data_IF_457783527394
#
_entry.id   IF_457783527394
#
_cell.length_a   1.000
_cell.length_b   1.000
_cell.length_c   1.000
_cell.angle_alpha   90.00
_cell.angle_beta   90.00
_cell.angle_gamma   90.00
#
_symmetry.space_group_name_H-M   'P 1'
#
loop_
_entity.id
_entity.type
_entity.pdbx_description
1 polymer ?
#
# COMPACT_ATOMS: atom_id res chain seq x y z
N UNK A 1 28.31 20.99 73.42
CA UNK A 1 28.40 22.05 72.31
C UNK A 1 26.91 22.86 72.57
N UNK A 2 27.25 24.18 73.41
CA UNK A 2 25.83 25.33 73.48
C UNK A 2 25.42 25.39 71.77
N UNK A 3 24.22 25.68 71.77
CA UNK A 3 23.12 26.86 71.73
C UNK A 3 21.74 27.34 71.42
N UNK A 4 21.40 27.11 72.42
CA UNK A 4 19.97 28.47 72.39
C UNK A 4 18.75 28.82 70.84
N UNK A 5 17.89 28.57 71.04
CA UNK A 5 16.34 29.56 71.01
C UNK A 5 16.34 30.71 69.53
N UNK A 6 15.18 30.90 69.52
CA UNK A 6 13.82 31.60 69.14
C UNK A 6 13.18 31.38 68.14
N UNK A 7 11.90 31.22 68.30
CA UNK A 7 10.59 32.60 68.75
C UNK A 7 10.58 33.17 67.72
N UNK A 8 9.23 33.30 67.38
CA UNK A 8 8.06 34.23 66.90
C UNK A 8 8.39 35.59 65.71
N UNK A 9 7.04 35.80 64.89
CA UNK A 9 6.12 37.13 64.62
C UNK A 9 5.82 36.88 63.39
N UNK A 10 4.64 36.35 62.72
CA UNK A 10 3.61 37.02 62.87
C UNK A 10 2.90 38.46 62.61
N UNK A 11 2.11 38.89 61.72
CA UNK A 11 1.53 39.77 60.96
C UNK A 11 2.01 40.34 59.67
N UNK A 12 1.31 40.84 58.80
CA UNK A 12 -0.28 41.36 59.17
C UNK A 12 -1.17 41.30 57.70
N UNK A 13 -2.50 41.03 57.92
CA UNK A 13 -3.77 41.24 57.13
C UNK A 13 -3.53 42.67 56.13
N UNK A 14 -4.08 42.35 54.92
CA UNK A 14 -4.24 43.13 54.30
C UNK A 14 -5.31 42.69 53.30
N UNK A 15 -6.91 43.00 53.53
CA UNK A 15 -7.79 42.48 52.81
C UNK A 15 -8.23 43.79 51.74
N UNK A 16 -8.29 43.80 50.33
CA UNK A 16 -8.24 44.90 49.45
C UNK A 16 -9.56 43.77 48.82
N UNK A 17 -10.95 44.52 49.37
CA UNK A 17 -11.74 44.68 48.63
C UNK A 17 -11.70 45.47 46.83
N UNK A 18 -12.08 44.87 45.79
CA UNK A 18 -12.21 45.41 44.69
C UNK A 18 -13.32 44.86 43.94
N UNK A 19 -14.22 45.83 44.19
CA UNK A 19 -15.75 45.96 43.21
C UNK A 19 -15.50 45.77 41.97
N UNK A 20 -15.17 45.20 40.78
CA UNK A 20 -15.54 44.95 39.39
C UNK A 20 -16.67 44.00 38.47
N UNK A 21 -17.88 45.01 39.26
CA UNK A 21 -18.56 45.03 37.78
C UNK A 21 -18.61 43.79 36.80
N UNK A 22 -19.59 42.58 36.79
CA UNK A 22 -20.07 42.08 35.68
C UNK A 22 -20.12 42.73 34.58
N UNK A 23 -19.00 42.74 33.79
CA UNK A 23 -19.22 42.66 32.58
C UNK A 23 -19.78 41.39 31.59
N UNK A 24 -21.33 40.94 31.48
CA UNK A 24 -21.32 40.16 30.80
C UNK A 24 -21.11 40.17 29.29
N UNK A 25 -20.00 39.77 28.84
CA UNK A 25 -19.26 38.95 28.13
C UNK A 25 -20.24 38.02 27.29
N UNK A 26 -20.98 38.33 26.67
CA UNK A 26 -21.76 37.65 25.39
C UNK A 26 -20.26 36.38 24.97
N UNK A 27 -20.14 35.53 24.99
CA UNK A 27 -19.20 34.48 24.78
C UNK A 27 -20.02 33.51 24.31
N UNK A 28 -20.04 34.29 22.53
CA UNK A 28 -20.86 33.15 22.25
C UNK A 28 -20.68 31.62 22.65
N UNK A 29 -21.17 30.99 22.99
CA UNK A 29 -21.34 29.29 23.02
C UNK A 29 -20.97 28.99 21.77
N UNK A 30 -20.21 28.23 22.14
CA UNK A 30 -19.53 27.83 21.06
C UNK A 30 -20.00 26.46 20.72
N UNK A 31 -20.73 26.35 19.43
CA UNK A 31 -21.66 25.51 19.15
C UNK A 31 -21.22 24.30 19.41
N UNK A 32 -20.97 23.61 20.30
CA UNK A 32 -20.86 22.37 20.15
C UNK A 32 -21.10 21.41 19.07
N UNK A 33 -19.28 20.54 19.09
CA UNK A 33 -19.49 20.38 17.11
C UNK A 33 -20.77 19.08 17.73
N UNK A 34 -21.72 19.23 16.57
CA UNK A 34 -23.02 18.10 16.25
C UNK A 34 -21.97 16.89 16.37
N UNK A 35 -22.32 15.67 16.85
CA UNK A 35 -22.13 14.36 16.97
C UNK A 35 -22.65 13.90 15.89
N UNK A 36 -22.26 14.01 14.42
CA UNK A 36 -22.38 13.53 13.21
C UNK A 36 -21.73 14.18 12.21
N UNK A 37 -20.32 13.93 12.23
CA UNK A 37 -19.57 13.29 11.65
C UNK A 37 -18.61 11.82 11.71
N UNK A 38 -19.09 10.89 11.61
CA UNK A 38 -18.65 9.29 11.44
C UNK A 38 -18.18 9.94 10.27
N UNK A 39 -16.97 10.55 10.23
CA UNK A 39 -15.89 10.23 8.86
C UNK A 39 -15.41 9.19 9.54
N UNK A 40 -16.10 7.82 8.92
CA UNK A 40 -15.08 6.53 8.74
C UNK A 40 -13.49 6.50 8.68
N UNK A 41 -13.41 6.37 9.73
CA UNK A 41 -11.65 6.85 10.24
C UNK A 41 -11.71 5.14 9.28
N UNK A 42 -11.31 5.13 8.13
CA UNK A 42 -11.30 3.75 7.41
C UNK A 42 -9.66 3.76 8.54
N UNK A 43 -9.63 2.40 9.21
CA UNK A 43 -8.47 1.96 9.07
C UNK A 43 -7.52 1.92 8.20
N UNK A 44 -6.64 2.42 7.79
CA UNK A 44 -6.60 1.73 6.69
C UNK A 44 -5.37 0.83 7.09
N UNK A 45 -5.89 -0.31 6.10
CA UNK A 45 -5.42 -1.64 6.13
C UNK A 45 -3.51 -1.35 5.71
N UNK A 46 -2.93 -2.22 7.06
CA UNK A 46 -1.55 -1.57 6.64
C UNK A 46 -0.82 -2.54 5.05
N UNK A 47 -1.60 -3.17 4.81
CA UNK A 47 -1.60 -3.95 3.75
C UNK A 47 -3.16 -4.42 3.07
N UNK A 48 -2.98 -5.03 1.79
CA UNK A 48 -4.01 -5.48 1.17
C UNK A 48 -4.75 -6.70 1.91
N UNK A 49 -5.58 -7.24 1.59
CA UNK A 49 -6.28 -8.33 2.28
C UNK A 49 -5.44 -9.26 1.51
N UNK A 50 -5.12 -10.25 2.66
CA UNK A 50 -3.79 -11.88 1.91
C UNK A 50 -4.82 -12.63 2.25
N UNK A 51 -5.08 -13.75 0.68
CA UNK A 51 -6.21 -14.82 1.30
C UNK A 51 -5.42 -16.10 0.69
N UNK A 52 -5.30 -17.03 1.86
CA UNK A 52 -4.35 -18.14 0.77
C UNK A 52 -4.12 -18.96 2.77
N UNK A 53 -3.69 -20.22 2.00
CA UNK A 53 -3.04 -20.99 3.72
C UNK A 53 -2.18 -20.30 4.34
N UNK A 54 -1.99 -20.64 5.62
CA UNK A 54 -1.21 -20.28 6.58
C UNK A 54 0.50 -20.14 5.87
N UNK A 55 1.01 -21.11 5.20
CA UNK A 55 2.18 -20.52 4.67
C UNK A 55 2.34 -19.30 3.94
N UNK A 56 1.77 -19.23 2.69
CA UNK A 56 1.21 -18.36 1.80
C UNK A 56 1.14 -17.03 2.34
N UNK A 57 -0.13 -16.91 3.47
CA UNK A 57 0.13 -15.45 4.53
C UNK A 57 1.42 -14.75 4.94
N UNK A 58 2.11 -15.90 5.70
CA UNK A 58 3.21 -15.73 6.33
C UNK A 58 4.39 -15.20 4.91
N UNK A 59 4.87 -16.13 4.21
CA UNK A 59 5.62 -15.57 3.03
C UNK A 59 5.34 -14.18 2.25
N UNK A 60 3.76 -14.02 1.95
CA UNK A 60 3.04 -12.84 1.56
C UNK A 60 3.51 -11.69 2.35
N UNK A 61 3.09 -11.81 4.16
CA UNK A 61 3.36 -10.87 4.67
C UNK A 61 4.70 -10.32 5.36
N UNK A 62 5.60 -11.33 4.91
CA UNK A 62 7.18 -11.48 5.17
C UNK A 62 7.56 -10.23 4.03
N UNK A 63 7.19 -10.21 2.80
CA UNK A 63 7.20 -9.71 1.32
C UNK A 63 6.79 -8.11 1.43
N UNK A 64 5.82 -8.66 2.27
CA UNK A 64 4.94 -6.58 2.38
C UNK A 64 5.63 -6.23 3.70
N UNK A 65 6.30 -6.52 4.84
CA UNK A 65 6.95 -5.88 5.50
C UNK A 65 8.17 -5.58 5.05
N UNK A 66 8.75 -6.13 4.45
CA UNK A 66 10.35 -6.24 3.46
C UNK A 66 9.55 -4.67 2.84
N UNK A 67 9.03 -4.48 1.82
CA UNK A 67 8.66 -3.22 1.22
C UNK A 67 8.26 -2.56 1.92
N UNK A 68 7.82 -2.52 3.44
CA UNK A 68 7.06 -1.25 4.37
C UNK A 68 8.77 -0.79 4.79
N UNK A 69 9.84 -1.65 5.22
CA UNK A 69 11.02 -1.41 5.62
C UNK A 69 12.20 -0.38 4.72
N UNK A 70 12.00 -1.24 3.18
CA UNK A 70 12.64 -0.65 2.25
C UNK A 70 12.89 0.14 1.39
N UNK A 71 11.46 0.04 1.15
CA UNK A 71 10.24 0.64 -0.29
C UNK A 71 8.93 1.65 0.05
N UNK A 72 9.10 2.25 1.28
CA UNK A 72 7.71 2.66 1.87
C UNK A 72 6.56 3.42 0.89
N UNK A 73 7.51 3.96 -0.18
CA UNK A 73 6.56 4.87 -1.19
C UNK A 73 6.25 3.72 -2.04
N UNK A 74 6.58 2.62 -2.76
CA UNK A 74 6.20 1.23 -3.14
C UNK A 74 5.39 0.77 -2.61
N UNK A 75 5.17 0.44 -1.56
CA UNK A 75 4.08 0.01 -0.95
C UNK A 75 2.78 0.62 -0.87
N UNK A 76 2.95 2.06 -0.52
CA UNK A 76 1.61 3.02 -0.55
C UNK A 76 1.31 2.50 -2.16
N UNK A 77 2.23 2.72 -2.91
CA UNK A 77 1.50 2.44 -4.62
C UNK A 77 0.94 1.02 -4.75
N UNK A 78 1.17 -0.06 -3.99
CA UNK A 78 0.86 -1.12 -4.13
C UNK A 78 -0.85 -1.40 -3.53
N UNK A 79 -0.98 -0.75 -2.14
CA UNK A 79 -2.36 -0.39 -1.54
C UNK A 79 -2.96 0.45 -1.85
N UNK A 80 -2.34 1.20 -3.09
CA UNK A 80 -3.95 2.09 -3.96
C UNK A 80 -4.21 1.39 -5.15
N UNK A 81 -3.31 0.20 -5.80
CA UNK A 81 -3.84 -0.32 -6.58
C UNK A 81 -3.83 -2.00 -6.70
N UNK A 82 -3.65 -2.30 -5.23
CA UNK A 82 -3.98 -3.78 -5.24
C UNK A 82 -5.11 -4.26 -4.13
N UNK A 83 -5.89 -4.37 -3.86
CA UNK A 83 -6.71 -4.31 -2.58
C UNK A 83 -6.93 -5.91 -2.19
N UNK A 84 -6.54 -7.09 -2.93
CA UNK A 84 -6.50 -8.41 -2.58
C UNK A 84 -5.23 -8.53 -2.87
N UNK A 85 -4.03 -9.69 -2.39
CA UNK A 85 -3.83 -10.63 -3.01
C UNK A 85 -3.79 -12.13 -2.36
N UNK A 86 -4.24 -12.99 -3.36
CA UNK A 86 -5.29 -14.34 -3.18
C UNK A 86 -3.92 -15.51 -3.84
N UNK A 87 -3.88 -16.58 -2.81
CA UNK A 87 -3.20 -17.71 -3.20
C UNK A 87 -3.81 -18.37 -4.47
N UNK A 88 -3.20 -18.64 -5.73
CA UNK A 88 -3.89 -19.06 -7.13
C UNK A 88 -3.23 -20.29 -7.31
N UNK A 89 -3.75 -21.23 -8.43
CA UNK A 89 -2.11 -22.17 -9.24
C UNK A 89 -1.31 -21.04 -9.89
N UNK A 90 -1.88 -20.07 -10.74
CA UNK A 90 -1.14 -19.47 -11.43
C UNK A 90 -0.97 -17.75 -11.29
N UNK A 91 -0.18 -16.86 -11.13
CA UNK A 91 0.28 -15.71 -11.31
C UNK A 91 -0.50 -14.54 -11.81
N UNK A 92 -1.15 -13.68 -11.45
CA UNK A 92 -1.68 -12.40 -12.38
C UNK A 92 -2.51 -11.47 -11.77
N UNK A 93 -2.87 -10.36 -12.36
CA UNK A 93 -3.27 -8.67 -11.75
C UNK A 93 -4.89 -9.81 -12.69
N UNK A 94 -5.80 -9.49 -11.86
CA UNK A 94 -7.22 -9.63 -12.08
C UNK A 94 -7.83 -8.02 -11.56
N UNK A 95 -7.34 -7.24 -12.33
CA UNK A 95 -7.29 -5.73 -12.52
C UNK A 95 -8.71 -5.21 -12.11
N UNK A 96 -9.59 -5.60 -13.19
CA UNK A 96 -11.17 -5.36 -13.60
C UNK A 96 -12.36 -5.84 -12.46
N UNK A 97 -11.45 -6.46 -11.19
CA UNK A 97 -12.64 -6.91 -10.15
C UNK A 97 -12.80 -5.60 -8.74
N UNK A 98 -13.50 -6.05 -8.18
CA UNK A 98 -13.53 -4.63 -6.61
C UNK A 98 -13.44 -5.63 -5.40
N UNK A 99 -12.39 -5.56 -4.85
CA UNK A 99 -11.07 -4.97 -4.92
C UNK A 99 -10.09 -5.39 -6.57
N UNK A 100 -9.46 -4.91 -6.70
CA UNK A 100 -8.44 -5.39 -7.67
C UNK A 100 -7.75 -6.63 -6.93
N UNK A 101 -7.82 -7.64 -7.49
CA UNK A 101 -6.73 -9.42 -7.15
C UNK A 101 -5.80 -9.33 -7.68
N UNK A 102 -4.38 -9.33 -7.08
CA UNK A 102 -3.42 -9.88 -7.37
C UNK A 102 -3.72 -11.47 -7.13
N UNK A 103 -3.73 -12.22 -8.17
CA UNK A 103 -3.76 -13.77 -7.97
C UNK A 103 -2.21 -14.44 -8.26
N UNK A 104 -1.57 -15.03 -6.93
CA UNK A 104 -0.16 -15.27 -6.77
C UNK A 104 -0.03 -16.69 -6.61
N UNK A 105 0.36 -17.30 -7.27
CA UNK A 105 1.06 -19.07 -7.46
C UNK A 105 2.34 -19.10 -6.23
N UNK A 106 2.44 -19.96 -5.56
CA UNK A 106 3.33 -20.65 -4.47
C UNK A 106 4.65 -20.89 -5.30
N UNK A 107 4.52 -20.82 -6.58
CA UNK A 107 5.94 -21.64 -7.66
C UNK A 107 6.67 -20.26 -7.94
N UNK A 108 5.93 -18.77 -8.24
CA UNK A 108 6.04 -17.66 -8.00
C UNK A 108 7.04 -16.85 -6.90
N UNK A 109 6.51 -17.64 -5.53
CA UNK A 109 7.07 -16.93 -4.19
C UNK A 109 8.24 -17.38 -4.17
N UNK A 110 9.51 -17.62 -5.18
CA UNK A 110 11.22 -18.20 -5.28
C UNK A 110 11.99 -17.29 -3.84
N UNK A 111 11.65 -16.19 -3.40
CA UNK A 111 12.41 -15.73 -2.27
C UNK A 111 11.66 -14.58 -1.93
N UNK A 112 11.71 -14.04 -0.45
CA UNK A 112 10.98 -12.49 -0.14
C UNK A 112 11.24 -11.69 -0.74
N UNK A 113 12.70 -11.08 -1.25
CA UNK A 113 12.89 -10.11 -2.24
C UNK A 113 11.90 -10.61 -3.76
N UNK A 114 12.16 -11.76 -4.05
CA UNK A 114 11.09 -12.02 -5.15
C UNK A 114 9.96 -11.41 -5.29
N UNK A 115 9.17 -11.88 -4.63
CA UNK A 115 8.09 -11.74 -3.79
C UNK A 115 7.28 -9.99 -3.49
N UNK A 116 8.09 -9.59 -3.05
CA UNK A 116 8.25 -8.14 -2.86
C UNK A 116 8.23 -7.55 -3.83
N UNK A 117 8.96 -8.18 -4.76
CA UNK A 117 9.02 -7.34 -6.16
C UNK A 117 7.77 -7.62 -7.40
N UNK A 118 7.54 -8.28 -7.31
CA UNK A 118 6.50 -9.52 -8.35
C UNK A 118 4.66 -9.26 -7.77
N UNK A 119 4.85 -8.48 -6.19
CA UNK A 119 3.54 -7.74 -5.88
C UNK A 119 3.82 -6.30 -6.26
N UNK A 120 4.83 -5.48 -6.41
CA UNK A 120 4.95 -4.58 -7.42
C UNK A 120 4.72 -3.94 -8.82
N UNK A 121 5.15 -5.41 -9.69
CA UNK A 121 4.73 -5.64 -10.97
C UNK A 121 3.42 -5.55 -11.07
N UNK A 122 2.89 -6.68 -10.31
CA UNK A 122 1.51 -6.85 -10.98
C UNK A 122 0.38 -5.63 -10.42
N UNK A 123 0.92 -4.59 -9.14
CA UNK A 123 0.45 -3.61 -8.68
C UNK A 123 0.63 -2.36 -10.11
N UNK A 124 1.58 -2.54 -10.60
CA UNK A 124 1.99 -1.74 -11.52
C UNK A 124 0.88 -2.12 -13.19
N UNK A 125 0.67 -3.44 -13.31
CA UNK A 125 -0.30 -3.69 -14.31
C UNK A 125 -2.03 -3.33 -14.12
N UNK A 126 -2.29 -3.23 -12.84
CA UNK A 126 -3.83 -2.70 -12.33
C UNK A 126 -3.72 -1.18 -11.99
N UNK A 127 -2.54 -0.49 -11.79
CA UNK A 127 -2.31 0.90 -11.89
C UNK A 127 -2.63 1.05 -13.67
N UNK A 128 -1.82 0.51 -14.28
CA UNK A 128 -2.17 0.92 -16.05
C UNK A 128 -3.62 0.53 -15.95
N UNK A 129 -4.02 -0.27 -16.13
CA UNK A 129 -5.75 -0.76 -16.39
C UNK A 129 -6.56 0.69 -15.89
N UNK A 130 -6.42 0.94 -14.89
CA UNK A 130 -7.43 2.02 -13.81
C UNK A 130 -6.60 3.22 -14.61
N UNK A 131 -5.89 3.70 -15.02
CA UNK A 131 -5.42 4.79 -15.68
C UNK A 131 -6.01 4.78 -16.58
N UNK A 132 -6.11 3.87 -17.62
CA UNK A 132 -6.92 3.82 -19.03
C UNK A 132 -8.30 3.72 -18.40
N UNK A 133 -8.93 3.24 -18.11
CA UNK A 133 -10.47 3.03 -17.57
C UNK A 133 -10.78 4.30 -17.30
N UNK A 134 -10.01 5.02 -16.08
CA UNK A 134 -10.82 6.87 -16.52
C UNK A 134 -10.89 7.34 -17.63
N UNK A 135 -9.84 7.25 -18.78
CA UNK A 135 -10.18 7.31 -20.25
C UNK A 135 -10.98 6.94 -21.19
N UNK A 136 -11.46 5.76 -20.64
CA UNK A 136 -12.27 4.53 -21.58
C UNK A 136 -13.58 4.79 -21.02
N UNK A 137 -13.65 4.77 -19.92
CA UNK A 137 -15.12 5.11 -19.19
C UNK A 137 -15.93 5.66 -19.70
N UNK A 138 -15.82 6.95 -19.89
CA UNK A 138 -16.25 8.11 -20.30
C UNK A 138 -17.05 7.89 -21.50
N UNK A 139 -16.49 7.21 -22.31
CA UNK A 139 -16.63 6.50 -23.74
C UNK A 139 -17.46 5.36 -23.84
N UNK A 140 -18.11 4.44 -23.04
CA UNK A 140 -18.39 3.27 -23.20
C UNK A 140 -17.60 2.19 -23.09
N UNK A 141 -16.68 2.46 -23.31
CA UNK A 141 -15.22 1.83 -24.17
C UNK A 141 -14.99 0.55 -23.07
N UNK A 142 -14.43 -0.39 -23.32
CA UNK A 142 -13.28 -1.28 -22.56
C UNK A 142 -11.84 -0.94 -22.82
N UNK A 143 -11.33 -1.13 -21.57
CA UNK A 143 -10.05 -1.14 -21.87
C UNK A 143 -9.41 -2.35 -22.68
N UNK A 144 -8.54 -1.80 -23.81
CA UNK A 144 -8.29 -2.84 -24.59
C UNK A 144 -6.74 -3.17 -24.09
N UNK A 145 -6.62 -5.18 -23.55
CA UNK A 145 -5.61 -5.91 -22.98
C UNK A 145 -4.36 -5.12 -23.29
N UNK A 146 -3.75 -5.12 -24.65
CA UNK A 146 -2.24 -4.65 -24.89
C UNK A 146 -1.91 -3.69 -23.74
N UNK A 147 -2.99 -2.27 -23.70
CA UNK A 147 -2.50 -1.11 -23.17
C UNK A 147 -2.60 -1.84 -21.63
N UNK A 148 -2.68 -2.80 -20.82
CA UNK A 148 -2.36 -2.85 -19.46
C UNK A 148 -1.71 -4.33 -19.53
N UNK A 149 -2.11 -5.30 -20.13
CA UNK A 149 -0.56 -6.72 -20.44
C UNK A 149 -0.52 -6.89 -21.32
N UNK A 150 -0.40 -6.24 -22.28
CA UNK A 150 0.68 -6.29 -23.06
C UNK A 150 1.75 -6.42 -23.32
N UNK A 151 2.61 -6.65 -24.36
CA UNK A 151 4.25 -6.57 -23.87
C UNK A 151 4.68 -5.24 -23.73
N UNK A 152 4.40 -4.15 -24.23
CA UNK A 152 4.65 -2.37 -23.45
C UNK A 152 4.29 -2.25 -22.14
N UNK A 153 3.02 -2.89 -22.18
CA UNK A 153 2.68 -2.98 -20.61
C UNK A 153 3.72 -3.66 -19.57
N UNK A 154 4.04 -4.97 -20.25
CA UNK A 154 5.20 -5.82 -19.41
C UNK A 154 6.00 -5.56 -19.26
N UNK A 155 6.98 -4.56 -19.86
CA UNK A 155 7.99 -3.98 -20.34
C UNK A 155 8.75 -2.79 -19.03
N UNK A 156 7.15 -2.69 -18.97
CA UNK A 156 6.71 -0.98 -17.73
C UNK A 156 6.84 -1.88 -16.56
N UNK A 157 5.87 -3.08 -16.23
CA UNK A 157 6.21 -3.87 -14.72
C UNK A 157 7.13 -4.02 -14.62
N UNK A 158 8.20 -4.70 -15.63
CA UNK A 158 9.81 -5.17 -15.43
C UNK A 158 10.60 -4.21 -14.87
N UNK A 159 10.41 -3.13 -15.67
CA UNK A 159 10.98 -1.78 -15.22
C UNK A 159 11.11 -1.23 -13.63
N UNK A 160 9.61 -1.57 -13.58
CA UNK A 160 9.56 -0.85 -11.93
C UNK A 160 9.50 -2.04 -11.31
N UNK A 161 9.13 -3.19 -11.27
CA UNK A 161 10.07 -4.63 -10.48
C UNK A 161 11.43 -4.17 -9.83
N UNK A 162 12.17 -4.32 -11.30
CA UNK A 162 13.31 -3.38 -11.16
C UNK A 162 13.88 -2.75 -10.36
N UNK A 163 13.43 -1.89 -9.94
CA UNK A 163 13.12 -0.83 -9.14
C UNK A 163 13.19 -1.01 -7.76
N UNK A 164 12.02 -1.87 -7.44
CA UNK A 164 11.88 -2.20 -6.17
C UNK A 164 12.74 -3.05 -5.71
N UNK A 165 13.32 -4.02 -6.26
CA UNK A 165 13.67 -5.19 -5.78
C UNK A 165 15.28 -4.67 -5.96
N UNK A 166 15.69 -3.66 -6.41
CA UNK A 166 17.17 -3.09 -6.15
C UNK A 166 16.65 -2.35 -4.26
N UNK A 167 15.35 -1.25 -4.39
CA UNK A 167 15.04 -0.75 -3.45
C UNK A 167 15.42 -1.87 -1.57
N UNK A 168 14.23 -2.90 -2.10
CA UNK A 168 14.12 -4.13 -0.79
C UNK A 168 15.79 -5.05 -0.55
N UNK A 169 17.00 -4.50 -1.76
CA UNK A 169 18.07 -5.51 -1.71
C UNK A 169 18.09 -6.89 -2.03
N UNK A 170 17.13 -6.86 -3.28
CA UNK A 170 17.49 -8.37 -3.68
C UNK A 170 18.63 -8.87 -4.13
N UNK A 171 19.13 -10.16 -3.96
CA UNK A 171 20.45 -10.28 -4.51
C UNK A 171 20.42 -10.38 -5.94
N UNK A 172 22.03 -10.40 -6.20
CA UNK A 172 22.43 -9.96 -7.87
C UNK A 172 22.04 -11.19 -8.05
N UNK A 173 21.87 -12.17 -8.23
CA UNK A 173 21.46 -13.69 -9.37
C UNK A 173 19.60 -12.85 -9.65
N UNK A 174 19.28 -12.43 -8.54
CA UNK A 174 17.48 -11.94 -9.00
C UNK A 174 17.56 -10.83 -10.03
N UNK A 175 18.10 -9.83 -9.85
CA UNK A 175 18.39 -8.60 -10.43
C UNK A 175 19.30 -9.18 -11.98
N UNK A 176 19.88 -10.25 -12.07
CA UNK A 176 20.24 -10.62 -13.17
C UNK A 176 19.22 -11.39 -14.49
N UNK A 177 18.98 -12.30 -13.57
CA UNK A 177 17.82 -12.79 -14.01
C UNK A 177 16.67 -12.05 -14.47
N UNK A 178 16.13 -10.74 -13.76
CA UNK A 178 15.07 -9.63 -14.20
C UNK A 178 16.11 -8.66 -15.02
N UNK A 179 16.76 -8.37 -15.03
CA UNK A 179 17.48 -7.64 -16.23
C UNK A 179 17.44 -8.33 -17.66
N UNK A 180 17.47 -9.79 -17.83
CA UNK A 180 17.52 -10.61 -19.01
C UNK A 180 15.94 -10.69 -19.34
N UNK A 181 15.04 -9.74 -18.88
CA UNK A 181 13.52 -10.07 -19.04
C UNK A 181 13.14 -9.03 -20.14
N UNK A 182 12.63 -8.79 -21.41
CA UNK A 182 12.13 -8.36 -22.48
C UNK A 182 10.72 -8.06 -22.64
N UNK A 183 9.98 -8.28 -21.87
CA UNK A 183 8.52 -8.40 -21.79
C UNK A 183 7.72 -9.24 -22.50
N UNK A 184 8.66 -10.42 -23.27
CA UNK A 184 7.96 -11.03 -23.61
C UNK A 184 8.11 -12.67 -23.67
N UNK A 185 8.35 -12.60 -22.10
CA UNK A 185 8.28 -13.88 -21.79
C UNK A 185 6.41 -14.54 -21.28
N UNK A 186 5.97 -13.94 -21.68
CA UNK A 186 4.23 -14.38 -21.44
C UNK A 186 4.09 -15.10 -22.90
N UNK A 187 4.59 -14.62 -23.77
CA UNK A 187 4.43 -15.21 -25.03
C UNK A 187 5.08 -16.83 -24.95
N UNK A 188 4.46 -17.82 -24.34
CA UNK A 188 5.18 -19.27 -24.04
C UNK A 188 4.75 -20.13 -25.56
N UNK A 189 4.06 -19.74 -26.48
CA UNK A 189 4.04 -20.40 -27.40
C UNK A 189 4.70 -19.96 -28.61
N UNK A 190 4.85 -18.18 -28.41
CA UNK A 190 6.06 -17.38 -29.44
C UNK A 190 4.96 -17.74 -30.82
N UNK A 191 3.71 -17.03 -30.83
CA UNK A 191 3.30 -16.56 -31.87
C UNK A 191 3.04 -15.24 -32.09
N UNK A 192 3.64 -14.32 -30.89
CA UNK A 192 3.76 -12.82 -30.73
C UNK A 192 2.36 -12.09 -30.16
N UNK A 193 1.45 -13.47 -29.99
CA UNK A 193 0.22 -13.13 -29.29
C UNK A 193 0.40 -13.24 -27.79
N UNK A 194 -0.36 -12.53 -26.92
CA UNK A 194 -0.29 -12.51 -25.34
C UNK A 194 -1.92 -13.12 -25.34
N UNK A 195 -2.39 -14.15 -24.98
CA UNK A 195 -3.32 -14.66 -25.14
C UNK A 195 -3.74 -15.80 -24.10
N UNK A 196 -5.11 -16.60 -23.79
CA UNK A 196 -5.29 -17.39 -23.38
C UNK A 196 -4.44 -18.77 -23.59
N UNK A 197 -4.35 -19.15 -25.04
CA UNK A 197 -3.30 -20.05 -25.08
C UNK A 197 -2.02 -20.01 -24.10
N UNK A 198 -1.32 -18.95 -24.16
CA UNK A 198 0.11 -18.82 -23.12
C UNK A 198 -0.37 -18.65 -22.05
N UNK A 199 -1.63 -18.29 -21.10
CA UNK A 199 -2.13 -18.58 -19.83
C UNK A 199 -1.90 -20.35 -19.62
N UNK A 200 -2.58 -20.81 -20.54
CA UNK A 200 -2.82 -22.54 -20.01
C UNK A 200 -1.69 -22.34 -19.94
N UNK A 201 -0.37 -22.71 -21.15
CA UNK A 201 1.00 -23.25 -21.28
C UNK A 201 2.07 -22.72 -20.19
N UNK A 202 1.34 -21.89 -19.37
CA UNK A 202 2.16 -21.34 -18.39
C UNK A 202 2.39 -22.25 -16.88
N UNK A 203 3.18 -22.22 -16.26
CA UNK A 203 2.95 -22.66 -14.92
C UNK A 203 3.16 -21.94 -13.74
N UNK A 204 3.34 -20.64 -13.77
CA UNK A 204 3.57 -19.81 -13.12
C UNK A 204 2.44 -18.88 -12.66
#
# INVERSE_FOLDING_TARGET
MKIKHKLSKLTTLAAVLLSTTCIFCNIPILAQPKPNQIQTIRKTALFPEIVGNQEFIQKTTAALQLLQLYAPKDLRFIRQYVGRIKQAEKSGMVAYVNPPTFELSAVSMVSKTWTASIIAHDAYHSYLYQYYLRQYKPRGMKVPYDLWGGFEAERKCIKYQMGVLKKVRGPAHEIEHLSKQDGTHGDVNKDGVLDWRDYELRNW
#
